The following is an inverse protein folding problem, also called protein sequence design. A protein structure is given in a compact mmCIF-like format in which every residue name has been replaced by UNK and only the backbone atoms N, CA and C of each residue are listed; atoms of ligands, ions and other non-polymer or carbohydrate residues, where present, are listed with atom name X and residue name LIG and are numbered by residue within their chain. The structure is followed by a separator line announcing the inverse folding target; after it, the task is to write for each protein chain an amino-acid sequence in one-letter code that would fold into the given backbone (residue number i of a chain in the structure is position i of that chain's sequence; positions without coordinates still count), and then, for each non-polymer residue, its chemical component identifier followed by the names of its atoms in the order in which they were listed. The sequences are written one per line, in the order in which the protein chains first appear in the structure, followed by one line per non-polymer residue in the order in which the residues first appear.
data_IF_960792640533
#
_entry.id   IF_960792640533
#
_cell.length_a   1.000
_cell.length_b   1.000
_cell.length_c   1.000
_cell.angle_alpha   90.00
_cell.angle_beta   90.00
_cell.angle_gamma   90.00
#
_symmetry.space_group_name_H-M   'P 1'
#
loop_
_entity.id
_entity.type
_entity.pdbx_description
1 polymer ?
2 non-polymer ?
3 non-polymer ?
4 non-polymer ?
5 non-polymer ?
6 water ?
#
# COMPACT_ATOMS: atom_id res chain seq x y z
N UNK A 2 26.53 -14.06 -22.44
CA UNK A 2 25.06 -14.16 -22.08
C UNK A 2 24.60 -12.96 -21.24
N UNK A 3 23.33 -12.59 -21.38
CA UNK A 3 22.82 -11.42 -20.67
C UNK A 3 22.66 -11.73 -19.17
N UNK A 4 22.45 -10.66 -18.41
CA UNK A 4 21.95 -10.77 -17.04
C UNK A 4 20.46 -10.49 -17.08
N UNK A 5 19.69 -11.25 -16.30
CA UNK A 5 18.24 -11.00 -16.23
C UNK A 5 17.96 -10.06 -15.06
N UNK A 6 17.17 -9.02 -15.30
CA UNK A 6 16.70 -8.16 -14.19
C UNK A 6 15.21 -8.51 -13.96
N UNK A 7 14.94 -9.14 -12.83
CA UNK A 7 13.60 -9.59 -12.51
C UNK A 7 12.88 -8.55 -11.62
N UNK A 8 11.94 -7.82 -12.25
CA UNK A 8 11.10 -6.81 -11.60
C UNK A 8 9.92 -7.47 -10.91
N UNK A 9 9.68 -7.10 -9.64
CA UNK A 9 8.50 -7.62 -8.97
C UNK A 9 7.69 -6.37 -8.59
N UNK A 10 7.63 -6.05 -7.31
CA UNK A 10 6.90 -4.83 -6.90
C UNK A 10 7.78 -3.60 -7.05
N UNK A 11 8.32 -3.44 -8.25
CA UNK A 11 9.32 -2.43 -8.53
C UNK A 11 9.32 -2.10 -10.01
N UNK A 12 8.12 -1.76 -10.50
CA UNK A 12 7.88 -1.58 -11.92
C UNK A 12 8.32 -0.19 -12.37
N UNK A 13 9.62 0.02 -12.38
CA UNK A 13 10.16 1.35 -12.69
C UNK A 13 11.59 1.15 -13.21
N UNK A 14 12.15 2.20 -13.83
CA UNK A 14 13.59 2.21 -14.19
C UNK A 14 14.42 3.13 -13.26
N UNK A 15 13.80 4.16 -12.67
CA UNK A 15 14.50 5.05 -11.73
C UNK A 15 14.79 4.41 -10.39
N UNK A 16 15.91 4.77 -9.78
CA UNK A 16 16.27 4.26 -8.44
C UNK A 16 16.02 2.77 -8.30
N UNK A 17 16.73 1.94 -9.10
CA UNK A 17 16.44 0.50 -9.14
C UNK A 17 17.74 -0.25 -8.98
N UNK A 18 18.11 -0.57 -7.73
CA UNK A 18 19.42 -1.15 -7.51
C UNK A 18 19.70 -2.42 -8.37
N UNK A 19 18.71 -3.29 -8.57
CA UNK A 19 18.98 -4.56 -9.26
C UNK A 19 19.29 -4.27 -10.74
N UNK A 20 18.57 -3.33 -11.32
CA UNK A 20 18.73 -3.01 -12.73
C UNK A 20 20.14 -2.45 -12.93
N UNK A 21 20.60 -1.53 -12.08
CA UNK A 21 21.94 -0.99 -12.31
C UNK A 21 23.05 -1.95 -11.98
N UNK A 22 22.89 -2.73 -10.90
CA UNK A 22 23.87 -3.77 -10.58
C UNK A 22 24.16 -4.70 -11.78
N UNK A 23 23.07 -5.08 -12.46
CA UNK A 23 23.16 -5.94 -13.63
C UNK A 23 23.77 -5.19 -14.81
N UNK A 24 23.28 -3.98 -15.08
CA UNK A 24 23.75 -3.24 -16.25
C UNK A 24 25.25 -2.97 -16.14
N UNK A 25 25.75 -2.71 -14.91
CA UNK A 25 27.19 -2.47 -14.77
C UNK A 25 28.04 -3.69 -15.11
N UNK A 26 27.43 -4.87 -15.17
CA UNK A 26 28.21 -6.08 -15.48
C UNK A 26 28.10 -6.52 -16.94
N UNK A 27 27.00 -6.13 -17.63
CA UNK A 27 26.85 -6.57 -19.02
C UNK A 27 25.49 -6.21 -19.52
N UNK A 28 25.14 -6.70 -20.75
CA UNK A 28 23.82 -6.50 -21.36
C UNK A 28 22.76 -7.12 -20.48
N UNK A 29 21.57 -6.55 -20.49
CA UNK A 29 20.49 -7.03 -19.64
C UNK A 29 19.25 -7.29 -20.44
N UNK A 30 18.42 -8.19 -19.92
CA UNK A 30 17.02 -8.31 -20.35
C UNK A 30 16.19 -8.28 -19.06
N UNK A 31 15.08 -7.55 -19.06
CA UNK A 31 14.22 -7.48 -17.87
C UNK A 31 13.17 -8.59 -17.94
N UNK A 32 12.56 -8.91 -16.80
CA UNK A 32 11.52 -9.97 -16.76
C UNK A 32 10.53 -9.58 -15.72
N UNK A 33 9.28 -9.77 -16.05
CA UNK A 33 8.22 -9.75 -15.07
C UNK A 33 7.55 -11.13 -15.17
N UNK A 34 7.29 -11.73 -14.01
CA UNK A 34 6.46 -12.95 -14.01
C UNK A 34 5.09 -12.60 -13.41
N UNK A 35 4.03 -12.88 -14.17
CA UNK A 35 2.62 -12.66 -13.70
C UNK A 35 2.28 -13.92 -12.85
N UNK A 36 2.30 -13.74 -11.53
CA UNK A 36 2.33 -14.84 -10.58
C UNK A 36 0.93 -14.97 -9.99
N UNK A 37 0.34 -16.18 -10.10
CA UNK A 37 -1.05 -16.31 -9.60
C UNK A 37 -1.18 -16.06 -8.11
N UNK A 38 -0.07 -16.24 -7.35
CA UNK A 38 -0.14 -15.95 -5.92
C UNK A 38 -0.46 -14.49 -5.64
N UNK A 39 -0.09 -13.63 -6.57
CA UNK A 39 -0.39 -12.19 -6.41
C UNK A 39 -1.62 -11.76 -7.23
N UNK A 40 -1.89 -12.46 -8.34
CA UNK A 40 -2.85 -11.94 -9.36
C UNK A 40 -4.23 -12.52 -9.20
N UNK A 41 -4.38 -13.51 -8.30
CA UNK A 41 -5.71 -14.06 -8.12
C UNK A 41 -6.39 -13.16 -7.11
N UNK A 42 -6.74 -11.95 -7.55
CA UNK A 42 -7.31 -10.93 -6.66
C UNK A 42 -8.36 -10.18 -7.49
N UNK A 43 -8.88 -9.04 -7.01
CA UNK A 43 -9.98 -8.38 -7.72
C UNK A 43 -9.56 -7.80 -9.11
N UNK A 44 -10.52 -7.68 -10.06
CA UNK A 44 -10.14 -7.08 -11.37
C UNK A 44 -9.44 -5.73 -11.27
N UNK A 45 -9.93 -4.82 -10.43
CA UNK A 45 -9.29 -3.51 -10.31
C UNK A 45 -7.78 -3.60 -10.00
N UNK A 46 -7.40 -4.55 -9.14
CA UNK A 46 -5.99 -4.67 -8.71
C UNK A 46 -5.17 -5.42 -9.76
N UNK A 47 -5.74 -6.46 -10.35
CA UNK A 47 -5.03 -7.18 -11.40
C UNK A 47 -4.72 -6.19 -12.52
N UNK A 48 -5.71 -5.39 -12.89
CA UNK A 48 -5.56 -4.46 -14.01
C UNK A 48 -4.53 -3.39 -13.65
N UNK A 49 -4.63 -2.82 -12.45
CA UNK A 49 -3.63 -1.87 -12.06
C UNK A 49 -2.20 -2.45 -12.20
N UNK A 50 -1.99 -3.70 -11.71
CA UNK A 50 -0.64 -4.30 -11.89
C UNK A 50 -0.30 -4.51 -13.37
N UNK A 51 -1.17 -5.21 -14.13
CA UNK A 51 -0.93 -5.43 -15.55
C UNK A 51 -0.61 -4.14 -16.33
N UNK A 52 -1.40 -3.08 -16.11
CA UNK A 52 -1.19 -1.85 -16.87
C UNK A 52 0.13 -1.17 -16.53
N UNK A 53 0.55 -1.29 -15.29
CA UNK A 53 1.92 -0.85 -14.94
C UNK A 53 3.08 -1.70 -15.52
N UNK A 54 2.86 -2.99 -15.72
CA UNK A 54 3.82 -3.85 -16.41
C UNK A 54 3.88 -3.40 -17.86
N UNK A 55 2.69 -3.09 -18.41
CA UNK A 55 2.61 -2.63 -19.77
C UNK A 55 3.41 -1.32 -19.94
N UNK A 56 3.19 -0.36 -19.04
CA UNK A 56 3.99 0.90 -19.01
C UNK A 56 5.51 0.65 -18.83
N UNK A 57 5.88 -0.38 -18.09
CA UNK A 57 7.31 -0.60 -17.87
C UNK A 57 7.88 -1.15 -19.19
N UNK A 58 7.11 -1.99 -19.85
CA UNK A 58 7.58 -2.47 -21.16
C UNK A 58 7.79 -1.29 -22.12
N UNK A 59 6.78 -0.39 -22.16
CA UNK A 59 6.85 0.78 -23.04
C UNK A 59 8.12 1.58 -22.74
N UNK A 60 8.45 1.68 -21.45
CA UNK A 60 9.64 2.41 -20.99
C UNK A 60 10.93 1.69 -21.46
N UNK A 61 10.97 0.37 -21.30
CA UNK A 61 12.10 -0.42 -21.88
C UNK A 61 12.19 -0.19 -23.40
N UNK A 62 11.05 -0.33 -24.11
CA UNK A 62 11.09 -0.22 -25.58
C UNK A 62 11.56 1.17 -25.97
N UNK A 63 11.03 2.21 -25.33
CA UNK A 63 11.43 3.57 -25.69
C UNK A 63 12.95 3.76 -25.56
N UNK A 64 13.60 2.96 -24.71
CA UNK A 64 15.05 3.08 -24.53
C UNK A 64 15.80 2.04 -25.35
N UNK A 65 15.10 1.29 -26.21
CA UNK A 65 15.77 0.32 -27.10
C UNK A 65 15.97 -1.05 -26.43
N UNK A 66 15.35 -1.25 -25.25
CA UNK A 66 15.65 -2.43 -24.44
C UNK A 66 14.53 -3.47 -24.45
N UNK A 67 14.73 -4.60 -23.74
CA UNK A 67 13.83 -5.78 -23.86
C UNK A 67 13.27 -6.20 -22.50
N UNK A 68 11.95 -6.17 -22.34
CA UNK A 68 11.32 -6.67 -21.11
C UNK A 68 10.45 -7.89 -21.47
N UNK A 69 10.83 -9.06 -20.95
CA UNK A 69 10.00 -10.28 -21.07
C UNK A 69 8.88 -10.25 -20.06
N UNK A 70 7.75 -10.85 -20.40
CA UNK A 70 6.66 -11.00 -19.43
C UNK A 70 6.12 -12.38 -19.61
N UNK A 71 6.27 -13.21 -18.58
CA UNK A 71 5.82 -14.60 -18.62
C UNK A 71 4.75 -14.80 -17.54
N UNK A 72 3.91 -15.81 -17.70
CA UNK A 72 2.81 -16.06 -16.73
C UNK A 72 3.07 -17.40 -16.05
N UNK A 73 2.92 -17.45 -14.73
CA UNK A 73 3.08 -18.72 -14.05
C UNK A 73 3.81 -18.65 -12.73
N UNK A 74 4.24 -19.82 -12.22
CA UNK A 74 5.00 -19.81 -10.95
C UNK A 74 6.40 -19.31 -11.18
N UNK A 75 6.86 -18.39 -10.33
CA UNK A 75 8.21 -17.85 -10.56
C UNK A 75 9.32 -18.92 -10.60
N UNK A 76 9.20 -19.98 -9.80
CA UNK A 76 10.26 -21.00 -9.78
C UNK A 76 10.22 -21.89 -11.01
N UNK A 77 9.17 -21.77 -11.84
CA UNK A 77 9.17 -22.37 -13.17
C UNK A 77 9.59 -21.34 -14.20
N UNK A 78 9.03 -20.15 -14.13
CA UNK A 78 9.23 -19.19 -15.23
C UNK A 78 10.58 -18.43 -15.15
N UNK A 79 11.05 -18.12 -13.95
CA UNK A 79 12.37 -17.45 -13.90
C UNK A 79 13.47 -18.38 -14.47
N UNK A 80 13.48 -19.66 -14.05
CA UNK A 80 14.44 -20.58 -14.66
C UNK A 80 14.23 -20.77 -16.14
N UNK A 81 12.99 -20.81 -16.59
CA UNK A 81 12.73 -20.86 -18.00
C UNK A 81 13.35 -19.70 -18.80
N UNK A 82 13.06 -18.48 -18.39
CA UNK A 82 13.68 -17.33 -19.03
C UNK A 82 15.22 -17.40 -18.95
N UNK A 83 15.79 -17.78 -17.80
CA UNK A 83 17.26 -17.88 -17.72
C UNK A 83 17.84 -18.86 -18.76
N UNK A 84 17.19 -20.01 -18.89
CA UNK A 84 17.62 -21.02 -19.87
C UNK A 84 17.46 -20.46 -21.27
N UNK A 85 16.26 -19.99 -21.59
CA UNK A 85 16.02 -19.49 -22.98
C UNK A 85 16.96 -18.37 -23.39
N UNK A 86 17.34 -17.50 -22.44
CA UNK A 86 18.23 -16.38 -22.76
C UNK A 86 19.69 -16.70 -22.60
N UNK A 87 19.96 -17.91 -22.11
CA UNK A 87 21.29 -18.20 -21.62
C UNK A 87 21.85 -17.15 -20.68
N UNK A 88 21.04 -16.69 -19.72
CA UNK A 88 21.49 -15.70 -18.74
C UNK A 88 22.60 -16.21 -17.84
N UNK A 89 23.50 -15.31 -17.47
CA UNK A 89 24.59 -15.66 -16.54
C UNK A 89 24.14 -15.61 -15.06
N UNK A 90 23.16 -14.76 -14.77
CA UNK A 90 22.68 -14.58 -13.41
C UNK A 90 21.42 -13.71 -13.48
N UNK A 91 20.67 -13.75 -12.39
CA UNK A 91 19.38 -13.03 -12.25
C UNK A 91 19.56 -12.08 -11.08
N UNK A 92 19.13 -10.84 -11.27
CA UNK A 92 19.18 -9.81 -10.22
C UNK A 92 17.76 -9.36 -9.87
N UNK A 93 17.49 -9.10 -8.60
CA UNK A 93 16.15 -8.61 -8.17
C UNK A 93 16.34 -7.91 -6.82
N UNK A 94 15.34 -7.17 -6.37
CA UNK A 94 15.41 -6.50 -5.08
C UNK A 94 14.94 -7.46 -4.02
N UNK A 95 15.66 -7.51 -2.90
CA UNK A 95 15.23 -8.41 -1.78
C UNK A 95 13.76 -8.18 -1.37
N UNK A 96 13.06 -9.27 -1.07
CA UNK A 96 11.71 -9.19 -0.48
C UNK A 96 11.76 -9.87 0.90
N UNK A 97 11.27 -9.15 1.91
CA UNK A 97 11.31 -9.71 3.28
C UNK A 97 9.98 -10.33 3.75
N UNK A 98 8.97 -10.36 2.85
CA UNK A 98 7.65 -10.91 3.18
C UNK A 98 7.66 -12.43 3.17
N UNK A 99 6.74 -13.05 3.93
CA UNK A 99 6.78 -14.49 3.98
C UNK A 99 6.65 -15.08 2.59
N UNK A 100 5.78 -14.53 1.74
CA UNK A 100 5.71 -15.10 0.38
C UNK A 100 6.98 -14.78 -0.47
N UNK A 101 7.45 -13.56 -0.38
CA UNK A 101 8.66 -13.14 -1.07
C UNK A 101 9.85 -14.03 -0.75
N UNK A 102 10.01 -14.37 0.55
CA UNK A 102 11.10 -15.26 0.99
C UNK A 102 10.88 -16.69 0.55
N UNK A 103 9.62 -17.15 0.65
CA UNK A 103 9.31 -18.47 0.15
C UNK A 103 9.63 -18.55 -1.36
N UNK A 104 9.00 -17.68 -2.15
CA UNK A 104 9.14 -17.71 -3.62
C UNK A 104 10.67 -17.62 -3.98
N UNK A 105 11.36 -16.62 -3.44
CA UNK A 105 12.78 -16.45 -3.80
C UNK A 105 13.70 -17.61 -3.43
N UNK A 106 13.41 -18.25 -2.29
CA UNK A 106 14.11 -19.53 -1.93
C UNK A 106 13.85 -20.62 -2.93
N UNK A 107 12.61 -20.73 -3.38
CA UNK A 107 12.22 -21.75 -4.38
C UNK A 107 12.86 -21.43 -5.71
N UNK A 108 12.88 -20.15 -6.09
CA UNK A 108 13.55 -19.79 -7.35
C UNK A 108 15.07 -20.11 -7.33
N UNK A 109 15.72 -19.73 -6.25
CA UNK A 109 17.14 -20.02 -6.07
C UNK A 109 17.47 -21.52 -6.16
N UNK A 110 16.55 -22.36 -5.66
CA UNK A 110 16.70 -23.79 -5.77
C UNK A 110 16.62 -24.23 -7.22
N UNK A 111 15.67 -23.67 -7.97
CA UNK A 111 15.44 -24.19 -9.30
C UNK A 111 16.39 -23.57 -10.33
N UNK A 112 17.02 -22.45 -10.01
CA UNK A 112 17.91 -21.78 -10.94
C UNK A 112 19.28 -22.44 -10.89
N UNK A 113 19.88 -22.73 -12.03
CA UNK A 113 21.25 -23.27 -12.02
C UNK A 113 22.30 -22.15 -12.08
N UNK A 114 21.85 -20.91 -11.97
CA UNK A 114 22.75 -19.73 -11.99
C UNK A 114 22.35 -18.92 -10.78
N UNK A 115 23.24 -18.03 -10.31
CA UNK A 115 22.97 -17.25 -9.13
C UNK A 115 21.74 -16.36 -9.25
N UNK A 116 21.06 -16.18 -8.11
CA UNK A 116 20.09 -15.12 -7.93
C UNK A 116 20.70 -14.08 -6.97
N UNK A 117 20.95 -12.87 -7.46
CA UNK A 117 21.57 -11.83 -6.64
C UNK A 117 20.50 -10.88 -6.19
N UNK A 118 20.22 -10.82 -4.88
CA UNK A 118 19.18 -9.93 -4.37
C UNK A 118 19.81 -8.73 -3.74
N UNK A 119 19.31 -7.55 -4.11
CA UNK A 119 19.86 -6.28 -3.59
C UNK A 119 18.81 -5.61 -2.70
N UNK A 120 19.29 -4.82 -1.72
CA UNK A 120 18.36 -4.11 -0.83
C UNK A 120 17.46 -3.16 -1.64
N UNK A 121 16.13 -3.27 -1.48
CA UNK A 121 15.20 -2.28 -2.03
C UNK A 121 15.39 -0.85 -1.41
N UNK A 122 15.21 0.23 -2.19
CA UNK A 122 15.43 1.57 -1.60
C UNK A 122 14.37 1.82 -0.50
N UNK A 123 14.78 2.24 0.68
CA UNK A 123 13.78 2.58 1.73
C UNK A 123 14.25 3.83 2.40
N UNK A 124 13.44 4.38 3.31
CA UNK A 124 13.87 5.46 4.17
C UNK A 124 14.49 4.78 5.37
N UNK A 125 13.82 3.76 5.87
CA UNK A 125 14.38 2.88 6.86
C UNK A 125 14.02 1.45 6.49
N UNK A 126 14.99 0.54 6.56
CA UNK A 126 14.68 -0.84 6.18
C UNK A 126 13.84 -1.55 7.25
N UNK A 127 13.10 -2.58 6.83
CA UNK A 127 12.15 -3.27 7.75
C UNK A 127 12.80 -4.26 8.70
N UNK A 128 14.08 -4.53 8.50
CA UNK A 128 14.70 -5.68 9.14
C UNK A 128 15.87 -5.28 10.04
N UNK A 129 15.85 -4.03 10.51
CA UNK A 129 16.69 -3.62 11.62
C UNK A 129 16.60 -4.58 12.82
N UNK A 130 17.68 -4.73 13.60
CA UNK A 130 17.70 -5.71 14.69
C UNK A 130 16.61 -5.42 15.72
N UNK A 131 16.51 -4.15 16.12
CA UNK A 131 15.55 -3.75 17.14
C UNK A 131 14.09 -3.67 16.69
N UNK A 132 13.19 -4.17 17.54
CA UNK A 132 11.76 -4.19 17.23
C UNK A 132 10.95 -3.09 17.92
N UNK A 133 10.61 -2.04 17.20
CA UNK A 133 9.78 -0.97 17.76
C UNK A 133 8.28 -1.26 17.58
N UNK A 134 7.48 -1.05 18.62
CA UNK A 134 6.01 -1.08 18.48
C UNK A 134 5.46 0.33 18.29
N UNK A 135 6.33 1.33 18.49
CA UNK A 135 5.90 2.72 18.57
C UNK A 135 6.65 3.50 17.51
N UNK A 136 5.92 4.34 16.79
CA UNK A 136 6.42 5.02 15.63
C UNK A 136 7.53 6.03 16.02
N UNK A 137 7.38 6.74 17.14
CA UNK A 137 8.33 7.83 17.39
C UNK A 137 9.79 7.35 17.51
N UNK A 138 10.04 6.32 18.35
CA UNK A 138 11.41 5.79 18.53
C UNK A 138 11.97 5.17 17.21
N UNK A 139 11.09 4.57 16.42
CA UNK A 139 11.49 4.04 15.11
C UNK A 139 11.92 5.19 14.21
N UNK A 140 11.07 6.22 14.14
CA UNK A 140 11.31 7.38 13.26
C UNK A 140 12.59 8.15 13.52
N UNK A 141 13.08 8.12 14.76
CA UNK A 141 14.29 8.86 15.11
C UNK A 141 15.54 8.23 14.52
N UNK A 142 15.42 7.00 14.03
CA UNK A 142 16.60 6.36 13.37
C UNK A 142 16.87 7.00 12.01
N UNK A 143 15.86 7.62 11.45
CA UNK A 143 15.96 8.18 10.10
C UNK A 143 16.63 9.52 10.14
N UNK A 144 17.62 9.70 9.29
CA UNK A 144 18.31 10.98 9.27
C UNK A 144 18.33 11.69 7.92
N UNK A 145 17.27 11.54 7.10
CA UNK A 145 17.26 12.13 5.75
C UNK A 145 17.62 11.07 4.69
N UNK A 146 16.99 11.19 3.52
CA UNK A 146 17.10 10.17 2.45
C UNK A 146 18.48 10.21 1.87
N UNK A 147 18.98 9.03 1.51
CA UNK A 147 20.15 8.94 0.65
C UNK A 147 19.72 9.32 -0.78
N UNK A 148 20.68 9.70 -1.63
CA UNK A 148 20.31 9.99 -3.02
C UNK A 148 19.84 8.77 -3.84
N UNK A 149 18.82 8.97 -4.68
CA UNK A 149 18.35 7.87 -5.47
C UNK A 149 19.35 7.57 -6.59
N UNK A 150 19.30 6.36 -7.12
CA UNK A 150 20.15 5.96 -8.26
C UNK A 150 19.49 6.47 -9.54
N UNK A 151 20.31 6.87 -10.53
CA UNK A 151 19.70 7.33 -11.81
C UNK A 151 19.05 6.16 -12.58
N UNK A 152 18.14 6.46 -13.52
CA UNK A 152 17.72 5.44 -14.52
C UNK A 152 18.83 5.33 -15.57
N UNK A 153 18.86 4.20 -16.28
CA UNK A 153 19.76 4.08 -17.42
C UNK A 153 19.38 5.11 -18.42
N UNK A 154 20.27 5.44 -19.35
CA UNK A 154 19.90 6.40 -20.39
C UNK A 154 19.25 5.72 -21.56
N UNK A 155 19.96 4.72 -22.07
CA UNK A 155 19.44 3.81 -23.09
C UNK A 155 19.79 2.39 -22.64
N UNK A 156 19.08 1.40 -23.19
CA UNK A 156 19.20 0.03 -22.69
C UNK A 156 19.73 -0.79 -23.83
N UNK A 157 20.50 -1.86 -23.55
CA UNK A 157 21.01 -2.71 -24.62
C UNK A 157 19.90 -3.48 -25.31
N UNK A 158 20.03 -3.65 -26.62
CA UNK A 158 19.14 -4.46 -27.41
C UNK A 158 19.02 -5.91 -26.92
N UNK A 159 17.82 -6.45 -26.97
CA UNK A 159 17.62 -7.87 -26.67
C UNK A 159 16.32 -8.32 -27.27
N UNK A 160 16.04 -9.62 -27.23
CA UNK A 160 14.80 -10.13 -27.76
C UNK A 160 13.69 -9.92 -26.74
N UNK A 161 12.49 -9.60 -27.22
CA UNK A 161 11.32 -9.49 -26.34
C UNK A 161 10.40 -10.72 -26.47
N UNK A 162 9.87 -11.21 -25.36
CA UNK A 162 8.93 -12.32 -25.43
C UNK A 162 7.79 -12.14 -24.43
N UNK A 163 6.61 -12.66 -24.77
CA UNK A 163 5.52 -12.74 -23.79
C UNK A 163 4.44 -11.69 -23.95
N UNK A 164 3.21 -12.02 -23.55
CA UNK A 164 2.09 -11.10 -23.73
C UNK A 164 1.59 -10.57 -22.37
N UNK A 165 1.10 -9.34 -22.38
CA UNK A 165 0.50 -8.71 -21.19
C UNK A 165 -1.02 -8.58 -21.38
N UNK A 166 -1.78 -9.46 -20.73
CA UNK A 166 -3.22 -9.48 -20.91
C UNK A 166 -3.85 -8.13 -20.62
N UNK A 167 -4.98 -7.90 -21.28
CA UNK A 167 -5.80 -6.73 -21.07
C UNK A 167 -7.01 -7.12 -20.25
N UNK A 168 -7.09 -6.59 -19.05
CA UNK A 168 -8.25 -6.94 -18.22
C UNK A 168 -9.09 -5.74 -17.80
N UNK A 169 -10.35 -5.98 -17.47
CA UNK A 169 -11.27 -4.91 -17.25
C UNK A 169 -11.21 -4.54 -15.77
N UNK A 170 -10.70 -3.34 -15.45
CA UNK A 170 -10.65 -2.87 -14.06
C UNK A 170 -12.00 -2.61 -13.40
N UNK A 171 -13.04 -2.34 -14.19
CA UNK A 171 -14.36 -2.04 -13.65
C UNK A 171 -14.52 -0.60 -13.20
N UNK A 172 -13.47 0.21 -13.37
CA UNK A 172 -13.47 1.58 -12.87
C UNK A 172 -12.28 2.32 -13.49
N UNK A 173 -12.22 3.65 -13.33
CA UNK A 173 -11.17 4.45 -13.95
C UNK A 173 -9.84 4.31 -13.19
N UNK A 174 -8.79 3.89 -13.89
CA UNK A 174 -7.44 3.77 -13.26
C UNK A 174 -6.64 5.07 -13.34
N UNK A 175 -5.81 5.37 -12.32
CA UNK A 175 -4.89 6.48 -12.63
C UNK A 175 -4.07 6.17 -13.89
N UNK A 176 -3.43 7.18 -14.46
CA UNK A 176 -2.42 6.99 -15.49
C UNK A 176 -1.23 6.10 -15.01
N UNK A 177 -1.02 4.96 -15.67
CA UNK A 177 -0.05 3.96 -15.21
C UNK A 177 1.39 4.40 -15.55
N UNK A 178 2.40 3.89 -14.84
CA UNK A 178 3.79 4.14 -15.27
C UNK A 178 4.53 5.25 -14.55
N UNK A 179 5.86 5.18 -14.56
CA UNK A 179 6.69 6.00 -13.71
C UNK A 179 6.75 7.44 -14.23
N UNK A 180 6.54 7.61 -15.52
CA UNK A 180 6.48 8.94 -16.07
C UNK A 180 5.28 9.74 -15.48
N UNK A 181 4.13 9.08 -15.33
CA UNK A 181 2.97 9.71 -14.70
C UNK A 181 3.18 9.90 -13.21
N UNK A 182 3.82 8.92 -12.56
CA UNK A 182 4.11 8.99 -11.14
C UNK A 182 5.02 10.18 -10.81
N UNK A 183 6.18 10.22 -11.46
CA UNK A 183 7.12 11.33 -11.25
C UNK A 183 6.47 12.69 -11.56
N UNK A 184 5.68 12.77 -12.62
CA UNK A 184 4.95 14.05 -12.86
C UNK A 184 4.07 14.38 -11.68
N UNK A 185 3.39 13.37 -11.12
CA UNK A 185 2.45 13.65 -10.02
C UNK A 185 3.22 14.09 -8.77
N UNK A 186 4.37 13.47 -8.56
CA UNK A 186 5.17 13.82 -7.39
C UNK A 186 5.61 15.29 -7.53
N UNK A 187 6.08 15.66 -8.70
CA UNK A 187 6.68 17.00 -8.91
C UNK A 187 5.60 18.09 -8.72
N UNK A 188 4.41 17.81 -9.23
CA UNK A 188 3.26 18.71 -9.05
C UNK A 188 2.81 18.83 -7.59
N UNK A 189 2.80 17.71 -6.87
CA UNK A 189 2.40 17.75 -5.46
C UNK A 189 3.41 18.59 -4.67
N UNK A 190 4.70 18.36 -4.95
CA UNK A 190 5.71 19.02 -4.15
C UNK A 190 5.65 20.52 -4.40
N UNK A 191 5.22 20.90 -5.62
CA UNK A 191 5.16 22.33 -5.96
C UNK A 191 3.92 22.92 -5.31
N UNK A 192 2.76 22.34 -5.63
CA UNK A 192 1.49 22.97 -5.33
C UNK A 192 1.04 22.77 -3.88
N UNK A 193 1.13 21.52 -3.41
CA UNK A 193 0.35 21.11 -2.23
C UNK A 193 1.18 20.98 -0.96
N UNK A 194 2.48 20.69 -1.11
CA UNK A 194 3.31 20.39 0.06
C UNK A 194 3.26 21.45 1.16
N UNK A 195 3.36 22.76 0.80
CA UNK A 195 3.29 23.82 1.81
C UNK A 195 2.19 23.67 2.85
N UNK A 196 1.00 23.24 2.46
CA UNK A 196 -0.10 23.19 3.41
C UNK A 196 -0.46 21.76 3.82
N UNK A 197 0.46 20.84 3.54
CA UNK A 197 0.16 19.43 3.72
C UNK A 197 -0.19 19.17 5.19
N UNK A 198 0.55 19.82 6.10
CA UNK A 198 0.36 19.56 7.51
C UNK A 198 -1.06 20.02 7.89
N UNK A 199 -1.54 21.03 7.15
CA UNK A 199 -2.80 21.68 7.47
C UNK A 199 -3.99 21.04 6.76
N UNK A 200 -3.70 20.21 5.74
CA UNK A 200 -4.75 19.78 4.83
C UNK A 200 -4.82 18.25 4.68
N UNK A 201 -3.95 17.52 5.40
CA UNK A 201 -3.82 16.07 5.19
C UNK A 201 -4.94 15.28 5.86
N UNK A 202 -5.71 15.93 6.72
CA UNK A 202 -6.80 15.26 7.41
C UNK A 202 -8.15 15.58 6.82
N UNK A 203 -8.16 16.09 5.59
CA UNK A 203 -9.44 16.21 4.85
C UNK A 203 -10.04 14.85 4.55
N UNK A 204 -11.34 14.75 4.68
CA UNK A 204 -12.03 13.52 4.33
C UNK A 204 -11.94 13.25 2.84
N UNK A 205 -11.83 14.31 2.03
CA UNK A 205 -11.72 14.12 0.57
C UNK A 205 -10.31 13.77 0.11
N UNK A 206 -9.32 13.87 1.01
CA UNK A 206 -7.93 13.45 0.69
C UNK A 206 -7.24 14.31 -0.34
N UNK A 207 -7.77 15.52 -0.55
CA UNK A 207 -7.24 16.37 -1.64
C UNK A 207 -6.06 17.24 -1.20
N UNK A 208 -5.73 17.23 0.10
CA UNK A 208 -4.46 17.83 0.55
C UNK A 208 -3.24 16.94 0.33
N UNK A 209 -3.48 15.69 -0.07
CA UNK A 209 -2.38 14.71 -0.20
C UNK A 209 -1.90 14.47 -1.63
N UNK A 210 -0.88 13.61 -1.79
CA UNK A 210 -0.29 13.44 -3.12
C UNK A 210 -1.09 12.49 -3.99
N UNK A 211 -1.89 11.62 -3.38
CA UNK A 211 -2.53 10.56 -4.15
C UNK A 211 -1.52 9.69 -4.92
N UNK A 212 -0.35 9.47 -4.32
CA UNK A 212 0.65 8.64 -4.98
C UNK A 212 0.69 7.21 -4.46
N UNK A 213 -0.13 6.88 -3.47
CA UNK A 213 -0.13 5.51 -2.94
C UNK A 213 -0.22 4.37 -3.99
N UNK A 214 -1.09 4.54 -5.02
CA UNK A 214 -1.22 3.40 -5.95
C UNK A 214 0.10 3.11 -6.67
N UNK A 215 0.91 4.17 -6.87
CA UNK A 215 2.29 4.00 -7.42
C UNK A 215 3.25 3.41 -6.42
N UNK A 216 3.24 3.93 -5.19
CA UNK A 216 4.09 3.35 -4.13
C UNK A 216 3.82 1.86 -3.99
N UNK A 217 2.56 1.46 -4.02
CA UNK A 217 2.21 0.07 -3.71
C UNK A 217 2.82 -0.90 -4.69
N UNK A 218 3.04 -0.44 -5.93
CA UNK A 218 3.65 -1.31 -6.94
C UNK A 218 5.13 -0.97 -7.25
N UNK A 219 5.72 -0.09 -6.47
CA UNK A 219 7.13 0.29 -6.64
C UNK A 219 7.36 1.05 -7.94
N UNK A 220 6.30 1.62 -8.51
CA UNK A 220 6.40 2.42 -9.73
C UNK A 220 7.07 3.74 -9.34
N UNK A 221 7.02 4.07 -8.05
CA UNK A 221 7.74 5.26 -7.55
C UNK A 221 8.52 4.82 -6.32
N UNK A 222 9.83 5.08 -6.35
CA UNK A 222 10.70 4.77 -5.22
C UNK A 222 10.35 5.70 -4.04
N UNK A 223 10.22 5.15 -2.83
CA UNK A 223 10.05 6.04 -1.66
C UNK A 223 11.32 6.85 -1.34
N UNK A 224 12.48 6.28 -1.61
CA UNK A 224 13.72 7.05 -1.44
C UNK A 224 13.77 8.30 -2.34
N UNK A 225 13.40 8.12 -3.62
CA UNK A 225 13.39 9.24 -4.55
C UNK A 225 12.42 10.30 -4.03
N UNK A 226 11.23 9.87 -3.61
CA UNK A 226 10.19 10.80 -3.15
C UNK A 226 10.68 11.57 -1.90
N UNK A 227 11.22 10.87 -0.89
CA UNK A 227 11.71 11.54 0.36
C UNK A 227 12.87 12.52 -0.04
N UNK A 228 13.78 12.04 -0.87
CA UNK A 228 14.89 12.86 -1.39
C UNK A 228 14.43 14.14 -2.09
N UNK A 229 13.46 14.01 -2.98
CA UNK A 229 12.94 15.20 -3.66
C UNK A 229 12.23 16.14 -2.68
N UNK A 230 11.45 15.59 -1.75
CA UNK A 230 10.75 16.44 -0.79
C UNK A 230 11.73 17.20 0.10
N UNK A 231 12.81 16.53 0.50
CA UNK A 231 13.82 17.17 1.35
C UNK A 231 14.64 18.25 0.65
N UNK A 232 14.84 18.07 -0.66
CA UNK A 232 15.46 19.13 -1.50
C UNK A 232 14.49 20.32 -1.62
N UNK A 233 13.19 20.03 -1.63
CA UNK A 233 12.23 21.13 -1.69
C UNK A 233 12.19 21.83 -0.34
N UNK A 234 12.06 21.02 0.72
CA UNK A 234 12.11 21.56 2.08
C UNK A 234 10.90 22.45 2.38
N UNK A 235 10.94 23.18 3.49
CA UNK A 235 9.71 23.82 4.04
C UNK A 235 9.01 22.99 5.09
N UNK A 236 7.95 23.51 5.71
CA UNK A 236 7.28 22.79 6.85
C UNK A 236 6.50 21.51 6.46
N UNK A 237 5.69 21.66 5.42
CA UNK A 237 5.00 20.48 4.95
C UNK A 237 6.02 19.36 4.70
N UNK A 238 7.24 19.74 4.28
CA UNK A 238 8.23 18.72 3.84
C UNK A 238 8.52 17.67 4.90
N UNK A 239 8.77 18.09 6.15
CA UNK A 239 9.16 17.12 7.21
C UNK A 239 7.96 16.23 7.44
N UNK A 240 6.81 16.87 7.38
CA UNK A 240 5.58 16.19 7.82
C UNK A 240 5.18 15.12 6.77
N UNK A 241 5.43 15.42 5.48
CA UNK A 241 5.03 14.49 4.40
C UNK A 241 6.02 13.31 4.41
N UNK A 242 7.28 13.62 4.66
CA UNK A 242 8.26 12.56 4.76
C UNK A 242 7.97 11.66 5.96
N UNK A 243 7.44 12.23 7.05
CA UNK A 243 6.98 11.44 8.18
C UNK A 243 5.98 10.36 7.73
N UNK A 244 5.12 10.70 6.77
CA UNK A 244 4.11 9.76 6.32
C UNK A 244 4.67 8.65 5.46
N UNK A 245 5.60 9.01 4.57
CA UNK A 245 6.37 7.97 3.85
C UNK A 245 6.99 7.04 4.84
N UNK A 246 7.44 7.59 5.98
CA UNK A 246 8.04 6.75 7.02
C UNK A 246 7.02 5.82 7.72
N UNK A 247 5.74 6.22 7.81
CA UNK A 247 4.72 5.29 8.29
C UNK A 247 4.57 4.06 7.39
N UNK A 248 4.83 4.21 6.09
CA UNK A 248 4.87 3.06 5.18
C UNK A 248 5.99 2.08 5.59
N UNK A 249 7.19 2.61 5.74
CA UNK A 249 8.28 1.79 6.20
C UNK A 249 8.05 1.19 7.57
N UNK A 250 7.41 1.94 8.48
CA UNK A 250 7.08 1.45 9.83
C UNK A 250 6.17 0.23 9.72
N UNK A 251 5.24 0.27 8.76
CA UNK A 251 4.28 -0.84 8.57
C UNK A 251 5.07 -2.13 8.17
N UNK A 252 6.00 -2.03 7.21
CA UNK A 252 6.89 -3.16 6.86
C UNK A 252 7.74 -3.65 8.01
N UNK A 253 8.30 -2.69 8.76
CA UNK A 253 9.03 -2.98 10.00
C UNK A 253 8.13 -3.83 10.95
N UNK A 254 6.85 -3.46 11.06
CA UNK A 254 5.97 -4.07 12.08
C UNK A 254 5.66 -5.51 11.68
N UNK A 255 5.25 -5.68 10.43
CA UNK A 255 4.94 -7.06 9.93
C UNK A 255 6.21 -7.91 9.95
N UNK A 256 7.37 -7.33 9.63
CA UNK A 256 8.64 -8.06 9.77
C UNK A 256 8.98 -8.56 11.21
N UNK A 257 8.90 -7.68 12.18
CA UNK A 257 9.26 -8.09 13.54
C UNK A 257 8.12 -8.81 14.23
N UNK A 258 6.89 -8.55 13.78
CA UNK A 258 5.72 -9.09 14.46
C UNK A 258 4.79 -9.78 13.43
N UNK A 259 5.31 -10.86 12.79
CA UNK A 259 4.60 -11.47 11.64
C UNK A 259 3.24 -11.98 12.08
N UNK A 260 3.14 -12.31 13.36
CA UNK A 260 1.94 -12.93 13.89
C UNK A 260 0.83 -11.93 13.97
N UNK A 261 1.15 -10.66 13.75
CA UNK A 261 0.08 -9.66 13.77
C UNK A 261 -0.88 -9.80 12.59
N UNK A 262 -0.49 -10.57 11.58
CA UNK A 262 -1.48 -10.90 10.53
C UNK A 262 -2.52 -11.88 11.06
N UNK A 263 -2.30 -12.45 12.25
CA UNK A 263 -3.24 -13.44 12.79
C UNK A 263 -4.06 -12.90 13.98
N UNK A 264 -3.46 -11.98 14.74
CA UNK A 264 -3.97 -11.57 16.04
C UNK A 264 -3.49 -10.17 16.42
N UNK A 265 -4.24 -9.49 17.30
CA UNK A 265 -3.80 -8.14 17.66
C UNK A 265 -2.36 -8.12 18.15
N UNK A 266 -1.67 -7.04 17.83
CA UNK A 266 -0.38 -6.77 18.41
C UNK A 266 -0.47 -6.72 19.94
N UNK A 267 -1.55 -6.11 20.45
CA UNK A 267 -1.77 -6.01 21.88
C UNK A 267 -2.41 -7.31 22.39
N UNK A 268 -1.64 -8.09 23.18
CA UNK A 268 -2.15 -9.40 23.59
C UNK A 268 -3.39 -9.25 24.48
N UNK A 269 -3.61 -8.06 25.01
CA UNK A 269 -4.80 -7.80 25.84
C UNK A 269 -6.10 -7.93 25.06
N UNK A 270 -6.03 -7.69 23.74
CA UNK A 270 -7.22 -7.69 22.89
C UNK A 270 -7.42 -9.01 22.16
N UNK A 271 -6.59 -10.00 22.45
CA UNK A 271 -6.60 -11.23 21.65
C UNK A 271 -7.82 -12.09 21.95
N UNK A 272 -8.44 -11.81 23.09
CA UNK A 272 -9.72 -12.43 23.46
C UNK A 272 -10.94 -11.51 23.38
N UNK A 273 -10.88 -10.48 22.53
CA UNK A 273 -12.02 -9.56 22.42
C UNK A 273 -13.20 -10.23 21.73
N UNK A 274 -14.41 -10.11 22.31
CA UNK A 274 -15.53 -10.87 21.78
C UNK A 274 -16.19 -10.17 20.59
N UNK A 275 -15.55 -10.23 19.43
CA UNK A 275 -16.15 -9.75 18.18
C UNK A 275 -17.42 -10.53 17.86
N UNK A 276 -18.29 -9.92 17.07
CA UNK A 276 -19.58 -10.51 16.83
C UNK A 276 -19.75 -10.69 15.35
N UNK A 277 -19.50 -11.91 14.86
CA UNK A 277 -19.84 -12.17 13.48
C UNK A 277 -21.31 -11.99 13.26
N UNK A 278 -21.64 -11.50 12.08
CA UNK A 278 -22.99 -11.05 11.78
C UNK A 278 -22.98 -10.65 10.33
N UNK A 279 -23.53 -11.52 9.49
CA UNK A 279 -23.44 -11.40 8.05
C UNK A 279 -24.09 -10.10 7.63
N UNK A 280 -25.30 -9.87 8.13
CA UNK A 280 -26.11 -8.74 7.70
C UNK A 280 -25.40 -7.44 8.02
N UNK A 281 -24.89 -7.35 9.23
CA UNK A 281 -24.04 -6.24 9.66
C UNK A 281 -22.77 -6.06 8.83
N UNK A 282 -22.05 -7.14 8.57
CA UNK A 282 -20.90 -7.05 7.70
C UNK A 282 -21.29 -6.45 6.34
N UNK A 283 -22.39 -6.92 5.76
CA UNK A 283 -22.73 -6.47 4.42
C UNK A 283 -23.08 -4.98 4.43
N UNK A 284 -23.80 -4.55 5.47
CA UNK A 284 -24.19 -3.14 5.58
C UNK A 284 -22.95 -2.24 5.62
N UNK A 285 -21.95 -2.60 6.42
CA UNK A 285 -20.70 -1.88 6.45
C UNK A 285 -20.05 -1.94 5.07
N UNK A 286 -19.87 -3.16 4.58
CA UNK A 286 -19.05 -3.39 3.39
C UNK A 286 -19.62 -2.58 2.20
N UNK A 287 -20.96 -2.49 2.13
CA UNK A 287 -21.63 -1.81 1.01
C UNK A 287 -21.99 -0.35 1.32
N UNK A 288 -21.51 0.17 2.44
CA UNK A 288 -21.78 1.56 2.81
C UNK A 288 -23.27 1.82 3.04
N UNK A 289 -23.96 0.91 3.72
CA UNK A 289 -25.40 1.09 4.02
C UNK A 289 -25.67 1.03 5.52
N UNK A 290 -24.81 1.70 6.28
CA UNK A 290 -24.88 1.67 7.74
C UNK A 290 -25.90 2.66 8.27
N UNK A 291 -26.27 3.64 7.44
CA UNK A 291 -27.05 4.81 7.87
C UNK A 291 -26.22 5.82 8.65
N UNK A 292 -24.90 5.68 8.54
CA UNK A 292 -23.98 6.63 9.14
C UNK A 292 -23.26 7.35 8.01
N UNK A 293 -23.60 8.61 7.77
CA UNK A 293 -23.19 9.34 6.57
C UNK A 293 -21.71 9.22 6.22
N UNK A 294 -20.84 9.50 7.18
CA UNK A 294 -19.40 9.44 6.92
C UNK A 294 -19.00 8.02 6.48
N UNK A 295 -19.42 7.00 7.23
CA UNK A 295 -19.00 5.62 6.94
C UNK A 295 -19.52 5.22 5.56
N UNK A 296 -20.73 5.66 5.25
CA UNK A 296 -21.40 5.20 4.03
C UNK A 296 -20.80 5.93 2.82
N UNK A 297 -20.51 7.21 2.99
CA UNK A 297 -19.82 7.93 1.94
C UNK A 297 -18.45 7.31 1.69
N UNK A 298 -17.79 6.86 2.75
CA UNK A 298 -16.39 6.40 2.62
C UNK A 298 -16.42 5.09 1.83
N UNK A 299 -17.34 4.19 2.19
CA UNK A 299 -17.34 2.86 1.63
C UNK A 299 -17.87 2.88 0.20
N UNK A 300 -18.70 3.86 -0.09
CA UNK A 300 -19.23 4.07 -1.46
C UNK A 300 -18.18 4.68 -2.41
N UNK A 301 -17.39 5.65 -1.93
CA UNK A 301 -16.26 6.11 -2.71
C UNK A 301 -15.24 4.96 -2.99
N UNK A 302 -14.94 4.18 -1.95
CA UNK A 302 -14.01 3.03 -2.07
C UNK A 302 -14.46 2.03 -3.14
N UNK A 303 -15.72 1.63 -3.11
CA UNK A 303 -16.21 0.69 -4.14
C UNK A 303 -16.08 1.30 -5.52
N UNK A 304 -16.51 2.56 -5.63
CA UNK A 304 -16.56 3.23 -6.92
C UNK A 304 -15.16 3.54 -7.47
N UNK A 305 -14.18 3.81 -6.61
CA UNK A 305 -12.93 4.44 -7.11
C UNK A 305 -11.61 3.65 -6.84
N UNK A 306 -11.59 2.86 -5.77
CA UNK A 306 -10.39 2.15 -5.40
C UNK A 306 -9.43 3.02 -4.57
N UNK A 307 -9.90 4.18 -4.10
CA UNK A 307 -9.08 5.07 -3.26
C UNK A 307 -9.92 5.66 -2.10
N UNK A 308 -9.28 5.98 -0.98
CA UNK A 308 -9.93 6.73 0.11
C UNK A 308 -8.85 7.48 0.86
N UNK A 309 -9.20 8.68 1.35
CA UNK A 309 -8.26 9.47 2.14
C UNK A 309 -7.92 8.68 3.41
N UNK A 310 -6.76 8.96 3.98
CA UNK A 310 -6.42 8.44 5.30
C UNK A 310 -7.53 8.69 6.34
N UNK A 311 -8.00 9.93 6.42
CA UNK A 311 -9.04 10.27 7.40
C UNK A 311 -10.36 9.49 7.16
N UNK A 312 -10.72 9.28 5.89
CA UNK A 312 -11.89 8.45 5.63
C UNK A 312 -11.62 7.00 6.01
N UNK A 313 -10.40 6.51 5.78
CA UNK A 313 -10.08 5.09 5.98
C UNK A 313 -10.15 4.73 7.45
N UNK A 314 -9.52 5.59 8.27
CA UNK A 314 -9.48 5.38 9.71
C UNK A 314 -10.90 5.38 10.32
N UNK A 315 -11.78 6.26 9.81
CA UNK A 315 -13.19 6.26 10.23
C UNK A 315 -14.00 5.05 9.76
N UNK A 316 -13.89 4.71 8.49
CA UNK A 316 -14.57 3.52 7.98
C UNK A 316 -14.10 2.24 8.73
N UNK A 317 -12.78 2.13 8.92
CA UNK A 317 -12.20 0.92 9.51
C UNK A 317 -12.51 0.84 11.01
N UNK A 318 -12.34 1.94 11.72
CA UNK A 318 -12.65 1.89 13.14
C UNK A 318 -14.13 1.58 13.36
N UNK A 319 -14.98 2.12 12.48
CA UNK A 319 -16.42 1.98 12.73
C UNK A 319 -16.79 0.50 12.78
N UNK A 320 -16.28 -0.26 11.81
CA UNK A 320 -16.50 -1.70 11.74
C UNK A 320 -16.06 -2.38 13.02
N UNK A 321 -14.83 -2.07 13.43
CA UNK A 321 -14.22 -2.70 14.61
C UNK A 321 -14.91 -2.25 15.91
N UNK A 322 -14.97 -0.94 16.16
CA UNK A 322 -15.44 -0.45 17.44
C UNK A 322 -16.95 -0.30 17.54
N UNK A 323 -17.60 0.32 16.56
CA UNK A 323 -19.06 0.50 16.69
C UNK A 323 -19.80 -0.79 16.38
N UNK A 324 -19.27 -1.59 15.47
CA UNK A 324 -20.01 -2.74 14.93
C UNK A 324 -19.48 -4.04 15.50
N UNK A 325 -18.25 -4.00 16.02
CA UNK A 325 -17.61 -5.15 16.64
C UNK A 325 -17.36 -6.26 15.66
N UNK A 326 -17.21 -5.93 14.37
CA UNK A 326 -17.06 -6.95 13.33
C UNK A 326 -15.67 -7.52 13.42
N UNK A 327 -15.50 -8.82 13.17
CA UNK A 327 -14.17 -9.40 13.14
C UNK A 327 -13.24 -8.69 12.16
N UNK A 328 -12.13 -8.18 12.68
CA UNK A 328 -11.23 -7.36 11.91
C UNK A 328 -10.60 -8.03 10.66
N UNK A 329 -10.32 -9.33 10.72
CA UNK A 329 -9.64 -10.01 9.62
C UNK A 329 -10.51 -9.96 8.36
N UNK A 330 -11.77 -10.35 8.47
CA UNK A 330 -12.62 -10.28 7.31
C UNK A 330 -12.64 -8.86 6.69
N UNK A 331 -12.86 -7.85 7.52
CA UNK A 331 -13.02 -6.48 7.05
C UNK A 331 -11.71 -6.03 6.39
N UNK A 332 -10.61 -6.35 7.06
CA UNK A 332 -9.27 -5.94 6.64
C UNK A 332 -9.07 -6.42 5.21
N UNK A 333 -9.35 -7.70 4.98
CA UNK A 333 -9.05 -8.29 3.71
C UNK A 333 -9.98 -7.74 2.67
N UNK A 334 -11.27 -7.62 3.02
CA UNK A 334 -12.28 -7.07 2.07
C UNK A 334 -11.89 -5.66 1.63
N UNK A 335 -11.28 -4.94 2.56
CA UNK A 335 -10.95 -3.56 2.37
C UNK A 335 -9.72 -3.45 1.43
N UNK A 336 -8.72 -4.28 1.65
CA UNK A 336 -7.55 -4.35 0.79
C UNK A 336 -7.87 -4.65 -0.66
N UNK A 337 -8.81 -5.58 -0.86
CA UNK A 337 -9.21 -6.01 -2.21
C UNK A 337 -9.87 -4.90 -3.03
N UNK A 338 -10.40 -3.90 -2.32
CA UNK A 338 -11.03 -2.76 -2.99
C UNK A 338 -10.07 -1.62 -3.33
N UNK A 339 -8.86 -1.67 -2.79
CA UNK A 339 -7.91 -0.54 -2.92
C UNK A 339 -6.91 -0.82 -4.04
N UNK A 340 -6.73 0.14 -4.94
CA UNK A 340 -5.63 0.07 -5.92
C UNK A 340 -4.28 0.00 -5.23
N UNK A 341 -4.17 0.74 -4.14
CA UNK A 341 -2.88 0.82 -3.42
C UNK A 341 -2.80 -0.27 -2.35
N UNK A 342 -3.74 -1.20 -2.44
CA UNK A 342 -3.90 -2.22 -1.37
C UNK A 342 -2.62 -3.00 -1.16
N UNK A 343 -2.12 -2.94 0.09
CA UNK A 343 -0.73 -3.35 0.38
C UNK A 343 -0.83 -4.06 1.75
N UNK A 344 -0.53 -5.35 1.78
CA UNK A 344 -0.99 -6.13 2.91
C UNK A 344 -0.46 -5.60 4.26
N UNK A 345 0.82 -5.32 4.32
CA UNK A 345 1.45 -4.79 5.56
C UNK A 345 0.93 -3.43 5.99
N UNK A 346 0.77 -2.53 5.02
CA UNK A 346 0.26 -1.20 5.32
C UNK A 346 -1.22 -1.24 5.74
N UNK A 347 -2.04 -2.01 5.03
CA UNK A 347 -3.45 -2.14 5.38
C UNK A 347 -3.61 -2.78 6.78
N UNK A 348 -2.81 -3.78 7.08
CA UNK A 348 -2.86 -4.41 8.40
C UNK A 348 -2.49 -3.36 9.47
N UNK A 349 -1.46 -2.57 9.20
CA UNK A 349 -1.02 -1.56 10.17
C UNK A 349 -2.16 -0.62 10.41
N UNK A 350 -2.75 -0.14 9.32
CA UNK A 350 -3.78 0.88 9.43
C UNK A 350 -4.96 0.32 10.22
N UNK A 351 -5.35 -0.93 9.91
CA UNK A 351 -6.50 -1.57 10.59
C UNK A 351 -6.21 -1.76 12.08
N UNK A 352 -5.02 -2.29 12.40
CA UNK A 352 -4.66 -2.46 13.82
C UNK A 352 -4.45 -1.16 14.58
N UNK A 353 -4.23 -0.08 13.83
CA UNK A 353 -4.12 1.24 14.42
C UNK A 353 -5.50 1.84 14.64
N UNK A 354 -6.31 1.90 13.58
CA UNK A 354 -7.66 2.42 13.68
C UNK A 354 -8.58 1.65 14.63
N UNK A 355 -8.37 0.34 14.74
CA UNK A 355 -9.21 -0.52 15.54
C UNK A 355 -8.75 -0.59 16.98
N UNK A 356 -7.65 0.06 17.27
CA UNK A 356 -7.10 0.08 18.62
C UNK A 356 -6.63 -1.30 19.05
N UNK A 357 -5.85 -1.94 18.19
CA UNK A 357 -5.43 -3.33 18.40
C UNK A 357 -3.96 -3.47 18.73
N UNK A 358 -3.28 -2.33 18.83
CA UNK A 358 -1.97 -2.27 19.48
C UNK A 358 -0.85 -1.61 18.69
N UNK A 359 -1.16 -1.17 17.47
CA UNK A 359 -0.16 -0.42 16.71
C UNK A 359 0.05 0.97 17.32
N UNK A 360 1.32 1.32 17.58
CA UNK A 360 1.76 2.65 18.03
C UNK A 360 1.12 2.91 19.36
N UNK A 361 0.71 1.83 19.99
CA UNK A 361 0.03 1.89 21.28
C UNK A 361 -1.09 2.95 21.24
N UNK A 362 -1.73 3.10 20.10
CA UNK A 362 -2.89 3.99 20.04
C UNK A 362 -3.95 3.49 21.04
N UNK A 363 -4.52 4.40 21.85
CA UNK A 363 -5.36 3.96 22.97
C UNK A 363 -6.75 3.54 22.53
N UNK A 364 -7.32 2.57 23.23
CA UNK A 364 -8.66 2.06 22.92
C UNK A 364 -9.71 3.17 23.00
N UNK A 365 -9.49 4.15 23.89
CA UNK A 365 -10.58 5.05 24.26
C UNK A 365 -10.86 6.11 23.20
N UNK A 366 -9.96 6.27 22.23
CA UNK A 366 -10.27 7.17 21.15
C UNK A 366 -11.31 6.56 20.21
N UNK A 367 -12.54 7.07 20.29
CA UNK A 367 -13.59 6.60 19.37
C UNK A 367 -14.14 7.75 18.56
N UNK A 368 -14.00 7.64 17.24
CA UNK A 368 -14.51 8.63 16.34
C UNK A 368 -16.00 8.76 16.52
N UNK A 369 -16.42 9.97 16.86
CA UNK A 369 -17.78 10.41 16.71
C UNK A 369 -17.98 10.76 15.24
N UNK A 370 -18.75 9.94 14.50
CA UNK A 370 -18.83 10.09 13.05
C UNK A 370 -19.50 11.36 12.55
N UNK A 371 -20.22 12.08 13.43
CA UNK A 371 -20.75 13.38 13.02
C UNK A 371 -19.81 14.57 13.21
N UNK A 372 -19.17 14.66 14.38
CA UNK A 372 -18.04 15.56 14.59
C UNK A 372 -16.93 15.35 13.53
N UNK A 373 -16.63 14.10 13.20
CA UNK A 373 -15.55 13.86 12.22
C UNK A 373 -15.82 14.47 10.85
N UNK A 374 -17.06 14.36 10.38
CA UNK A 374 -17.48 15.02 9.16
C UNK A 374 -17.50 16.53 9.27
N UNK A 375 -18.01 17.05 10.39
CA UNK A 375 -18.07 18.51 10.56
C UNK A 375 -16.65 19.11 10.55
N UNK A 376 -15.72 18.37 11.12
CA UNK A 376 -14.39 18.83 11.32
C UNK A 376 -13.50 18.63 10.07
N UNK A 377 -13.87 17.68 9.21
CA UNK A 377 -13.00 17.31 8.06
C UNK A 377 -13.65 17.34 6.68
N UNK A 378 -14.84 17.92 6.64
CA UNK A 378 -15.58 18.20 5.41
C UNK A 378 -16.47 19.46 5.63
N UNK A 379 -15.84 20.66 5.68
CA UNK A 379 -16.40 21.89 6.25
C UNK A 379 -17.77 22.35 5.70
N UNK A 380 -17.96 22.27 4.39
CA UNK A 380 -19.19 22.70 3.74
C UNK A 380 -19.98 21.52 3.17
N UNK A 381 -19.58 20.31 3.58
CA UNK A 381 -20.34 19.10 3.27
C UNK A 381 -20.17 18.62 1.84
N UNK A 382 -19.30 19.28 1.09
CA UNK A 382 -19.09 18.95 -0.32
C UNK A 382 -18.73 17.46 -0.54
N UNK A 383 -17.92 16.89 0.34
CA UNK A 383 -17.47 15.49 0.17
C UNK A 383 -18.64 14.55 0.43
N UNK A 384 -19.43 14.86 1.47
CA UNK A 384 -20.63 14.07 1.76
C UNK A 384 -21.60 14.08 0.57
N UNK A 385 -21.79 15.26 -0.02
CA UNK A 385 -22.72 15.43 -1.14
C UNK A 385 -22.31 14.68 -2.42
N UNK A 386 -20.99 14.52 -2.65
CA UNK A 386 -20.53 13.72 -3.79
C UNK A 386 -20.81 12.23 -3.60
N UNK A 387 -20.65 11.75 -2.36
CA UNK A 387 -20.55 10.31 -2.18
C UNK A 387 -21.75 9.61 -1.53
N UNK A 388 -22.58 10.38 -0.84
CA UNK A 388 -23.87 9.88 -0.38
C UNK A 388 -24.84 11.04 -0.21
N UNK A 389 -25.27 11.66 -1.33
CA UNK A 389 -26.10 12.85 -1.22
C UNK A 389 -27.49 12.48 -0.71
N UNK A 390 -27.74 11.19 -0.57
CA UNK A 390 -28.79 10.63 0.31
C UNK A 390 -28.99 11.51 1.53
N UNK A 391 -27.89 11.77 2.22
CA UNK A 391 -27.91 12.39 3.55
C UNK A 391 -27.67 13.89 3.45
N UNK A 392 -28.56 14.68 4.08
CA UNK A 392 -28.52 16.13 4.11
C UNK A 392 -27.57 16.69 5.17
N UNK A 393 -27.17 15.85 6.13
CA UNK A 393 -26.03 16.15 7.01
C UNK A 393 -25.29 14.89 7.49
N UNK A 394 -24.29 15.08 8.35
CA UNK A 394 -23.56 13.97 8.97
C UNK A 394 -24.32 13.23 10.07
N UNK A 395 -25.51 13.73 10.38
CA UNK A 395 -26.41 13.07 11.33
C UNK A 395 -26.88 11.73 10.77
N UNK A 396 -26.67 10.68 11.55
CA UNK A 396 -27.12 9.35 11.19
C UNK A 396 -28.62 9.33 10.94
N UNK A 397 -29.00 8.83 9.77
CA UNK A 397 -30.40 8.56 9.46
C UNK A 397 -30.60 7.05 9.49
N UNK A 398 -31.14 6.57 10.61
CA UNK A 398 -31.57 5.20 10.71
C UNK A 398 -30.37 4.24 10.69
N UNK A 399 -29.40 4.48 11.59
CA UNK A 399 -28.17 3.71 11.72
C UNK A 399 -28.45 2.24 12.04
N UNK A 400 -27.65 1.34 11.46
CA UNK A 400 -27.86 -0.09 11.66
C UNK A 400 -27.67 -0.50 13.12
N UNK A 401 -26.86 0.24 13.88
CA UNK A 401 -26.89 0.12 15.34
C UNK A 401 -27.23 1.44 15.98
N UNK A 402 -27.70 1.39 17.21
CA UNK A 402 -27.74 2.56 18.07
C UNK A 402 -26.30 3.00 18.38
N UNK A 403 -25.96 4.23 17.97
CA UNK A 403 -24.58 4.69 17.94
C UNK A 403 -23.98 4.97 19.33
N UNK A 404 -24.74 5.61 20.21
CA UNK A 404 -24.23 5.91 21.54
C UNK A 404 -24.12 4.63 22.39
N UNK A 405 -25.08 3.71 22.24
CA UNK A 405 -24.96 2.41 22.90
C UNK A 405 -23.74 1.62 22.42
N UNK A 406 -23.63 1.50 21.07
CA UNK A 406 -22.43 0.92 20.47
C UNK A 406 -21.13 1.49 21.12
N UNK A 407 -20.98 2.82 21.12
CA UNK A 407 -19.83 3.46 21.77
C UNK A 407 -19.69 2.95 23.21
N UNK A 408 -20.75 3.09 24.02
CA UNK A 408 -20.72 2.64 25.43
C UNK A 408 -20.31 1.17 25.53
N UNK A 409 -20.89 0.32 24.66
CA UNK A 409 -20.60 -1.13 24.74
C UNK A 409 -19.10 -1.41 24.45
N UNK A 410 -18.57 -0.88 23.36
CA UNK A 410 -17.15 -1.05 23.07
C UNK A 410 -16.26 -0.65 24.27
N UNK A 411 -16.48 0.55 24.78
CA UNK A 411 -15.57 1.10 25.78
C UNK A 411 -15.61 0.23 27.04
N UNK A 412 -16.83 -0.11 27.48
CA UNK A 412 -17.05 -1.14 28.51
C UNK A 412 -16.21 -2.40 28.29
N UNK A 413 -16.47 -3.10 27.20
CA UNK A 413 -15.69 -4.26 26.78
C UNK A 413 -14.18 -4.02 26.80
N UNK A 414 -13.76 -2.94 26.14
CA UNK A 414 -12.33 -2.63 26.03
C UNK A 414 -11.65 -2.25 27.37
N UNK A 415 -12.31 -1.44 28.19
CA UNK A 415 -11.68 -0.90 29.42
C UNK A 415 -11.74 -1.88 30.58
N UNK A 416 -11.37 -3.12 30.32
CA UNK A 416 -11.94 -4.28 30.99
C UNK A 416 -11.22 -5.52 30.49
N UNK A 417 -10.65 -5.40 29.29
CA UNK A 417 -9.58 -6.28 28.84
C UNK A 417 -8.21 -5.61 29.05
N UNK A 418 -8.16 -4.31 28.77
CA UNK A 418 -6.90 -3.55 28.77
C UNK A 418 -6.42 -3.29 30.19
N UNK A 419 -7.32 -3.44 31.15
CA UNK A 419 -6.93 -3.46 32.56
C UNK A 419 -7.06 -4.88 33.16
N UNK A 420 -6.29 -5.14 34.20
CA UNK A 420 -6.24 -6.48 34.83
C UNK A 420 -5.19 -7.40 34.20
X LIG B 1 24.40 -12.55 -3.76
X LIG C 1 0.01 11.13 1.34
X LIG C 1 0.40 12.06 0.22
X LIG C 1 -0.70 11.85 2.46
X LIG C 1 1.35 10.41 1.90
X LIG C 1 2.45 10.06 1.05
X LIG C 1 2.67 8.53 1.12
X LIG C 1 2.97 8.11 2.44
X LIG C 1 1.41 7.68 0.78
X LIG C 1 1.18 7.65 -0.62
X LIG C 1 1.70 6.32 1.41
X LIG C 1 2.71 5.61 0.69
X LIG C 1 2.38 6.83 2.70
X LIG C 1 1.41 7.03 3.78
X LIG C 1 0.56 8.10 4.01
X LIG C 1 -0.14 7.80 5.12
X LIG C 1 0.19 6.55 5.58
X LIG C 1 -0.18 5.78 6.70
X LIG C 1 -1.21 6.05 7.53
X LIG C 1 0.37 4.53 6.81
X LIG C 1 1.32 4.09 5.93
X LIG C 1 1.76 4.87 4.89
X LIG C 1 1.18 6.08 4.73
X LIG C 1 -2.02 2.73 2.32
X LIG C 1 -1.69 1.95 1.25
X LIG C 1 -0.89 2.42 0.48
X LIG C 1 -2.19 0.67 1.09
X LIG C 1 -3.12 0.20 1.96
X LIG C 1 -3.60 -0.90 1.73
X LIG C 1 -3.61 1.06 2.99
X LIG C 1 -4.60 0.63 3.84
X LIG C 1 -4.97 1.46 4.90
X LIG C 1 -5.97 1.02 5.81
X LIG C 1 -6.34 1.80 6.90
X LIG C 1 -7.43 1.27 7.83
X LIG C 1 -5.74 3.06 7.07
X LIG C 1 -6.08 4.00 8.22
X LIG C 1 -4.73 3.50 6.20
X LIG C 1 -4.34 2.71 5.12
X LIG C 1 -3.40 3.18 4.21
X LIG C 1 -3.02 2.32 3.19
X LIG C 1 -2.47 4.30 4.61
X LIG C 1 -2.89 5.66 4.01
X LIG C 1 -4.24 6.01 4.29
X LIG C 1 -2.73 5.75 2.50
X LIG C 1 -1.41 5.44 2.08
X LIG C 1 -3.09 7.18 2.07
X LIG C 1 -4.46 7.50 2.18
X LIG C 1 -2.57 7.42 0.66
X LIG C 1 -2.94 8.73 0.24
X LIG C 1 -1.83 9.68 -0.40
X LIG C 1 -1.07 8.93 -1.49
X LIG C 1 -2.53 10.93 -0.86
X LIG C 1 -0.90 9.90 0.89
X LIG D 1 4.87 -9.17 -8.28
X LIG D 1 5.20 -10.11 -9.22
X LIG D 1 6.40 -10.41 -9.37
X LIG D 1 4.26 -10.59 -10.12
X LIG D 1 2.95 -10.28 -10.01
X LIG D 1 2.11 -10.95 -10.68
X LIG D 1 2.61 -9.33 -9.03
X LIG D 1 1.31 -8.89 -8.91
X LIG D 1 0.96 -7.98 -7.95
X LIG D 1 -0.37 -7.52 -7.89
X LIG D 1 -0.76 -6.63 -6.87
X LIG D 1 -2.21 -6.23 -6.85
X LIG D 1 0.21 -6.16 -5.97
X LIG D 1 -0.09 -5.13 -4.90
X LIG D 1 1.54 -6.55 -6.08
X LIG D 1 1.91 -7.49 -7.05
X LIG D 1 3.23 -7.89 -7.19
X LIG D 1 3.56 -8.85 -8.12
X LIG D 1 4.30 -7.28 -6.36
X LIG D 1 4.48 -8.40 -5.37
X LIG D 1 3.46 -8.42 -4.39
X LIG D 1 5.93 -8.74 -5.06
X LIG D 1 6.07 -9.99 -5.67
X LIG D 1 6.49 -8.79 -3.65
X LIG D 1 7.93 -8.71 -3.71
X LIG D 1 6.13 -10.11 -2.95
X LIG D 1 4.76 -10.44 -3.00
X LIG D 1 3.89 -10.24 -1.65
X LIG D 1 2.65 -11.11 -1.62
X LIG D 1 4.75 -10.57 -0.44
X LIG D 1 3.44 -8.79 -1.57
X LIG E 1 -0.52 -4.82 -28.33
X LIG E 1 -1.10 -3.54 -28.96
X LIG E 1 -1.35 -5.14 -27.09
X LIG E 1 0.90 -4.52 -27.92
X LIG E 1 -0.53 -6.06 -29.22
X LIG F 1 -3.99 -10.05 -2.09
X LIG F 1 -4.84 -9.30 -3.08
X LIG F 1 -4.88 -10.82 -1.12
X LIG F 1 -3.12 -9.04 -1.38
X LIG F 1 -3.13 -11.02 -2.89
#
# INVERSE_FOLDING_TARGET
MGPLLVWHRGDLRLHDHPALLEALARGPVVGLVVLDPNNLKTTPRRRAWFLENVRALREAYRARGGALWVLEGLPWEKVPEAARRLKAKAVYALTSHTPYGRYRDGRVREALPVPLHLLPAPHLLPPDLPRAYRVYTPFSRLYRGAAPPLPPPEALPKGPEEGEIPREDPGLPLPEPGEEAALAGLRAFLEAKLPRYAEERDRLDGEGGSRLSPYFALGVLSPRLAAWEAERRGGEGARKWVAELLWRDFSYHLLYHFPWMAERPLDPRFQAFPWQEDEALFQAWYEGKTGVPLVDAAMRELHATGFLSNRARMNAAQFAVKHLLLPWKRCEEAFRHLLLDGDRAVNLQGWQWAGGLGVDAAPYFRVFNPVLQGERHDPEGRWLKRWAPEYPSYAPKDPVVDLEEARRRYLRLARDLARG
CL CL
FAD PA O1A O2A O5B C5B C4B O4B C3B O3B C2B O2B C1B N9A C8A N7A C5A C6A N6A N1A C2A N3A C4A N1 C2 O2 N3 C4 O4 C4X N5 C5X C6 C7 C7M C8 C8M C9 C9A N10 C10 C1' C2' O2' C3' O3' C4' O4' C5' O5' P O1P O2P O3P
FMN N1 C2 O2 N3 C4 O4 C4A N5 C5A C6 C7 C7M C8 C8M C9 C9A N10 C10 C1' C2' O2' C3' O3' C4' O4' C5' O5' P O1P O2P O3P
PO4 P O1 O2 O3 O4
PO4 P O1 O2 O3 O4
#
